data_IF_226996029011
#
_entry.id   IF_226996029011
#
_cell.length_a   1.000
_cell.length_b   1.000
_cell.length_c   1.000
_cell.angle_alpha   90.00
_cell.angle_beta   90.00
_cell.angle_gamma   90.00
#
_symmetry.space_group_name_H-M   'P 1'
#
loop_
_entity.id
_entity.type
_entity.pdbx_description
1 polymer ?
#
# COMPACT_ATOMS: atom_id res chain seq x y z
N UNK A 1 14.23 -0.05 3.14
CA UNK A 1 12.90 -0.69 3.53
C UNK A 1 13.49 -2.44 4.10
N UNK A 2 12.91 -2.81 4.75
CA UNK A 2 12.36 -4.44 5.68
C UNK A 2 11.84 -4.99 4.45
N UNK A 3 11.88 -6.30 4.84
CA UNK A 3 10.30 -7.48 4.63
C UNK A 3 9.78 -6.49 4.62
N UNK A 4 8.12 -6.69 4.20
CA UNK A 4 6.34 -6.49 4.63
C UNK A 4 5.98 -7.61 4.72
N UNK A 5 5.63 -7.81 5.53
CA UNK A 5 4.66 -8.60 5.76
C UNK A 5 3.30 -7.90 6.89
N UNK A 6 2.40 -8.61 6.03
CA UNK A 6 1.36 -8.23 6.13
C UNK A 6 0.37 -9.12 6.64
N UNK A 7 -0.66 -8.76 7.18
CA UNK A 7 -1.66 -10.00 8.26
C UNK A 7 -2.93 -10.00 7.46
N UNK A 8 -3.47 -10.79 7.57
CA UNK A 8 -4.76 -11.14 6.99
C UNK A 8 -5.97 -10.13 6.39
N UNK A 9 -5.97 -9.29 8.02
CA UNK A 9 -7.05 -8.35 7.89
C UNK A 9 -6.15 -6.58 7.25
N UNK A 10 -5.27 -6.68 7.27
CA UNK A 10 -4.11 -5.68 6.36
C UNK A 10 -3.70 -5.96 4.66
N UNK A 11 -3.93 -6.91 4.47
CA UNK A 11 -4.16 -7.61 3.09
C UNK A 11 -5.84 -6.97 2.78
N UNK A 12 -6.63 -7.25 3.33
CA UNK A 12 -7.87 -6.81 3.25
C UNK A 12 -8.28 -5.05 3.15
N UNK A 13 -7.93 -4.79 4.21
CA UNK A 13 -8.02 -3.19 4.25
C UNK A 13 -6.84 -2.86 2.79
N UNK A 14 -5.57 -3.14 2.82
CA UNK A 14 -5.36 -2.92 1.90
C UNK A 14 -5.61 -2.81 0.18
N UNK A 15 -6.38 -3.88 -0.01
CA UNK A 15 -7.20 -3.97 -1.27
C UNK A 15 -8.48 -3.20 -1.26
N UNK A 16 -9.37 -3.11 -0.06
CA UNK A 16 -10.08 -2.50 -0.42
C UNK A 16 -9.98 -0.79 -0.62
N UNK A 17 -8.81 -0.62 0.31
CA UNK A 17 -8.18 1.03 -0.31
C UNK A 17 -7.66 1.29 -1.36
N UNK A 18 -7.25 0.46 -2.35
CA UNK A 18 -7.05 0.47 -3.87
C UNK A 18 -8.15 0.35 -4.16
N UNK A 19 -9.58 0.25 -4.22
CA UNK A 19 -10.46 -0.04 -5.00
C UNK A 19 -11.43 1.21 -4.34
N UNK A 20 -11.07 1.46 -3.12
CA UNK A 20 -11.99 3.10 -2.85
C UNK A 20 -11.06 4.15 -3.23
N UNK A 21 -9.63 3.94 -3.08
CA UNK A 21 -8.98 5.46 -3.64
C UNK A 21 -8.68 5.96 -2.06
N UNK A 22 -9.27 5.66 -0.85
CA UNK A 22 -9.11 6.52 0.39
C UNK A 22 -9.39 5.56 1.08
N UNK A 23 -9.25 5.45 2.26
CA UNK A 23 -8.93 4.77 3.76
C UNK A 23 -9.56 6.07 4.77
N UNK A 24 -10.61 5.59 5.77
CA UNK A 24 -10.58 6.70 7.34
C UNK A 24 -9.20 5.87 7.67
N UNK A 25 -8.62 6.64 8.83
CA UNK A 25 -7.60 6.62 9.66
C UNK A 25 -8.41 5.50 11.12
N UNK A 26 -9.84 6.09 11.30
CA UNK A 26 -10.42 5.69 12.22
C UNK A 26 -11.39 4.48 11.92
N UNK A 27 -11.19 3.31 12.27
CA UNK A 27 -11.95 2.42 11.52
C UNK A 27 -13.08 1.83 12.98
N UNK A 28 -13.69 0.81 12.63
CA UNK A 28 -14.61 0.08 13.57
C UNK A 28 -13.70 -0.61 14.57
N UNK A 29 -12.67 -1.37 14.48
CA UNK A 29 -11.85 -2.12 15.11
C UNK A 29 -9.88 -1.31 15.50
N UNK A 30 -9.77 -1.77 16.57
CA UNK A 30 -7.89 -1.22 17.08
C UNK A 30 -7.16 -1.72 16.17
N UNK A 31 -7.56 -2.92 15.37
CA UNK A 31 -6.52 -3.47 14.67
C UNK A 31 -6.98 -2.55 12.82
N UNK A 32 -7.74 -2.06 12.64
CA UNK A 32 -8.06 -0.99 11.62
C UNK A 32 -7.02 -0.18 11.62
N UNK A 33 -6.68 0.80 12.72
CA UNK A 33 -6.12 2.33 13.02
C UNK A 33 -4.90 1.69 13.24
N UNK A 34 -4.97 0.51 13.75
CA UNK A 34 -2.82 0.16 13.54
C UNK A 34 -2.29 -0.66 12.28
N UNK A 35 -3.30 -1.09 11.63
CA UNK A 35 -3.42 -1.20 10.15
C UNK A 35 -3.03 0.16 9.32
N UNK A 36 -3.74 0.92 9.36
CA UNK A 36 -3.43 2.42 8.67
C UNK A 36 -2.25 3.00 8.83
N UNK A 37 -1.42 2.69 10.40
CA UNK A 37 -0.30 3.59 11.13
C UNK A 37 0.87 2.62 10.40
N UNK A 38 0.69 1.34 10.41
CA UNK A 38 1.80 0.80 9.98
C UNK A 38 2.08 0.94 8.06
N UNK A 39 0.78 1.34 7.43
CA UNK A 39 0.68 1.60 5.78
C UNK A 39 1.43 2.61 5.84
N UNK A 40 1.45 3.67 6.75
CA UNK A 40 2.12 4.91 6.18
C UNK A 40 3.21 4.60 6.74
N UNK A 41 4.31 4.16 7.74
CA UNK A 41 5.26 3.60 8.08
C UNK A 41 6.27 3.04 7.19
N UNK A 42 5.67 2.13 6.72
CA UNK A 42 5.96 1.15 5.35
C UNK A 42 6.38 1.84 4.39
N UNK A 43 5.08 3.14 3.90
CA UNK A 43 4.85 3.90 2.77
C UNK A 43 4.68 3.33 1.57
N UNK A 44 3.06 2.44 2.09
CA UNK A 44 2.85 1.54 1.09
C UNK A 44 1.33 3.06 1.03
N UNK A 45 1.30 3.56 2.10
CA UNK A 45 -0.02 4.77 2.02
C UNK A 45 0.56 6.38 2.52
N UNK A 46 0.24 7.19 2.61
CA UNK A 46 -0.11 8.67 2.91
C UNK A 46 -1.08 9.43 3.68
N UNK A 47 -0.73 9.75 5.14
CA UNK A 47 -1.88 10.31 5.67
C UNK A 47 -2.56 11.58 5.09
N UNK A 48 -3.72 11.33 5.02
CA UNK A 48 -4.42 12.82 4.68
C UNK A 48 -5.50 13.59 5.55
N UNK A 49 -4.96 14.10 6.46
CA UNK A 49 -5.90 14.30 7.40
C UNK A 49 -5.98 12.86 8.02
N UNK A 50 -8.02 13.15 8.28
CA UNK A 50 -8.52 11.73 9.07
C UNK A 50 -8.69 10.31 7.99
N UNK A 51 -7.53 10.56 6.59
CA UNK A 51 -7.41 9.72 5.81
C UNK A 51 -6.22 9.50 5.41
N UNK A 52 -6.23 8.03 5.27
CA UNK A 52 -5.27 7.46 4.27
C UNK A 52 -5.18 7.40 2.67
N UNK A 53 -4.46 7.64 2.07
CA UNK A 53 -4.28 7.35 0.88
C UNK A 53 -3.27 6.48 0.15
N UNK A 54 -3.31 5.89 -0.65
CA UNK A 54 -1.82 4.56 -1.24
C UNK A 54 -1.38 5.44 -1.76
N UNK A 55 -0.35 5.55 -1.92
CA UNK A 55 0.92 5.63 -2.93
C UNK A 55 1.13 4.83 -4.07
N UNK A 56 1.67 5.10 -4.58
CA UNK A 56 2.18 4.37 -5.95
C UNK A 56 2.50 2.97 -5.59
N UNK A 57 3.17 3.12 -4.74
CA UNK A 57 4.19 1.47 -3.91
C UNK A 57 2.85 0.78 -3.81
N UNK A 58 1.93 1.20 -2.96
CA UNK A 58 0.88 0.67 -2.22
C UNK A 58 0.04 0.45 -3.47
N UNK A 59 -0.39 0.92 -3.93
CA UNK A 59 -1.30 1.04 -5.28
C UNK A 59 -0.73 -0.27 -5.70
N UNK A 60 0.59 -0.70 -6.56
CA UNK A 60 1.05 -1.76 -6.95
C UNK A 60 0.81 -3.32 -6.33
N UNK A 61 1.37 -2.71 -4.91
CA UNK A 61 0.96 -3.98 -3.87
C UNK A 61 0.07 -4.73 -4.07
N UNK A 62 -1.08 -3.87 -3.85
CA UNK A 62 -2.41 -3.72 -3.37
C UNK A 62 -3.17 -4.70 -4.60
N UNK A 63 -2.80 -4.01 -6.06
CA UNK A 63 -3.35 -5.17 -7.30
C UNK A 63 -2.47 -5.74 -7.39
N UNK A 64 -1.22 -6.22 -6.95
CA UNK A 64 -0.59 -7.34 -7.04
C UNK A 64 -1.30 -8.55 -6.36
N UNK A 65 -1.73 -8.44 -5.52
CA UNK A 65 -2.56 -9.13 -4.46
C UNK A 65 -3.63 -9.39 -4.62
N UNK A 66 -4.76 -8.53 -5.38
CA UNK A 66 -5.95 -8.34 -6.46
C UNK A 66 -5.75 -9.49 -7.05
N UNK A 67 -5.04 -9.43 -7.97
CA UNK A 67 -4.64 -10.55 -9.19
C UNK A 67 -3.92 -11.83 -8.86
N UNK A 68 -3.19 -11.91 -7.78
CA UNK A 68 -2.54 -12.65 -7.17
C UNK A 68 -4.02 -13.69 -6.67
N UNK A 69 -5.14 -13.10 -6.23
CA UNK A 69 -5.75 -13.70 -5.38
C UNK A 69 -5.88 -14.10 -4.16
N UNK A 70 -4.89 -13.11 -3.18
CA UNK A 70 -4.37 -13.58 -1.78
C UNK A 70 -5.33 -13.35 -0.48
N UNK A 71 -5.66 -14.58 0.36
CA UNK A 71 -6.38 -14.02 1.15
C UNK A 71 -5.85 -14.38 2.15
N UNK A 72 -5.18 -14.45 2.65
CA UNK A 72 -4.15 -14.36 3.89
C UNK A 72 -2.85 -13.84 4.13
N UNK A 73 -2.11 -13.92 5.26
CA UNK A 73 -0.90 -13.50 5.00
C UNK A 73 -0.24 -13.51 4.16
N UNK A 74 0.41 -11.94 3.59
CA UNK A 74 1.42 -12.23 2.91
C UNK A 74 2.66 -11.64 3.20
N UNK A 75 3.90 -12.51 2.71
CA UNK A 75 5.10 -11.54 2.64
C UNK A 75 6.01 -11.23 1.66
N UNK A 76 6.24 -10.30 1.20
CA UNK A 76 6.95 -9.47 -0.13
C UNK A 76 8.51 -9.50 0.84
N UNK A 77 9.50 -9.55 -0.39
CA UNK A 77 10.59 -9.57 0.01
C UNK A 77 10.96 -8.03 -0.27
N UNK A 78 12.00 -7.52 0.30
CA UNK A 78 12.64 -5.73 0.46
C UNK A 78 13.14 -6.14 -1.47
N UNK A 79 13.09 -7.28 -1.75
CA UNK A 79 13.85 -7.04 -3.41
C UNK A 79 12.77 -6.84 -4.39
N UNK A 80 11.15 -7.56 -4.15
CA UNK A 80 10.52 -7.26 -4.91
C UNK A 80 9.49 -6.23 -4.53
N UNK A 81 9.72 -5.29 -3.39
CA UNK A 81 9.32 -3.99 -2.72
C UNK A 81 10.09 -3.03 -3.43
N UNK A 82 11.34 -3.55 -3.75
CA UNK A 82 12.11 -2.15 -4.90
C UNK A 82 12.31 -2.48 -6.14
N UNK A 83 11.71 -3.33 -6.69
CA UNK A 83 11.41 -3.77 -7.62
C UNK A 83 9.75 -3.12 -8.53
N UNK A 84 9.16 -3.22 -7.19
CA UNK A 84 8.18 -2.59 -7.39
C UNK A 84 8.07 -0.78 -7.26
N UNK A 85 9.11 -0.39 -6.52
CA UNK A 85 9.43 1.17 -5.95
C UNK A 85 9.44 2.16 -7.31
N UNK A 86 9.73 3.32 -7.24
CA UNK A 86 9.57 4.30 -8.53
C UNK A 86 10.12 3.80 -10.26
N UNK A 87 8.72 3.38 -10.58
CA UNK A 87 9.14 3.75 -12.22
C UNK A 87 9.08 5.22 -12.52
N UNK A 88 10.83 5.49 -12.84
CA UNK A 88 11.52 6.67 -13.12
C UNK A 88 10.36 7.55 -13.46
N UNK A 89 9.20 8.97 -13.44
CA UNK A 89 8.84 9.56 -14.76
C UNK A 89 9.54 9.77 -15.52
N UNK A 90 9.75 9.40 -16.64
CA UNK A 90 9.81 10.05 -17.68
C UNK A 90 9.42 11.62 -18.11
N UNK A 91 10.28 12.18 -17.24
CA UNK A 91 10.03 13.73 -18.14
C UNK A 91 10.80 13.86 -19.30
N UNK A 92 9.68 13.78 -20.08
CA UNK A 92 10.02 14.11 -21.60
C UNK A 92 10.52 15.76 -21.64
N UNK A 93 11.45 16.01 -20.96
CA UNK A 93 12.82 16.90 -20.83
C UNK A 93 13.00 17.49 -22.22
N UNK A 94 12.79 18.06 -22.77
CA UNK A 94 12.82 18.56 -24.16
C UNK A 94 13.94 18.33 -24.95
N UNK A 95 13.83 18.54 -26.48
CA UNK A 95 14.17 19.71 -27.34
C UNK A 95 13.39 20.35 -28.11
N UNK A 96 13.24 21.77 -27.79
CA UNK A 96 12.85 22.88 -28.80
C UNK A 96 14.14 23.12 -30.43
#
# INVERSE_FOLDING_TARGET
MKDLVLLPDEVALLKFAAKQGALNRSGPTLSHDIACDFFCETGLAESDGDHIRLTQLGQRVANAFLCAGVLGTASISRCVLNALGPQVAFTDGAYR
#
